data_IF_650501933261
#
_entry.id   IF_650501933261
#
_cell.length_a   1.000
_cell.length_b   1.000
_cell.length_c   1.000
_cell.angle_alpha   90.00
_cell.angle_beta   90.00
_cell.angle_gamma   90.00
#
_symmetry.space_group_name_H-M   'P 1'
#
loop_
_entity.id
_entity.type
_entity.pdbx_description
1 polymer ?
#
# COMPACT_ATOMS: atom_id res chain seq x y z
N UNK A 1 4.82 -16.26 19.17
CA UNK A 1 4.49 -16.31 17.87
C UNK A 1 4.41 -14.45 17.87
N UNK A 2 5.28 -14.01 17.00
CA UNK A 2 5.27 -12.69 16.39
C UNK A 2 7.00 -12.43 15.79
N UNK A 3 7.45 -13.10 15.13
CA UNK A 3 8.86 -12.43 14.26
C UNK A 3 8.99 -12.94 13.05
N UNK A 4 8.53 -12.42 12.40
CA UNK A 4 8.46 -11.99 10.52
C UNK A 4 8.07 -10.89 9.91
N UNK A 5 7.42 -9.64 10.92
CA UNK A 5 6.45 -8.33 10.25
C UNK A 5 7.68 -7.89 9.81
N UNK A 6 8.99 -7.70 9.96
CA UNK A 6 10.20 -6.72 9.86
C UNK A 6 10.05 -6.07 8.42
N UNK A 7 10.32 -6.99 7.27
CA UNK A 7 10.38 -6.27 5.49
C UNK A 7 9.24 -6.17 5.62
N UNK A 8 7.95 -6.73 5.65
CA UNK A 8 6.54 -6.49 5.39
C UNK A 8 6.26 -4.87 5.76
N UNK A 9 6.58 -4.49 7.08
CA UNK A 9 6.81 -3.19 7.86
C UNK A 9 7.91 -2.47 7.62
N UNK A 10 8.68 -2.38 6.76
CA UNK A 10 9.74 -1.73 6.43
C UNK A 10 10.17 -1.17 4.74
N UNK A 11 9.04 -2.30 3.65
CA UNK A 11 8.22 -2.04 2.58
C UNK A 11 7.27 -1.19 2.81
N UNK A 12 6.10 -1.36 4.11
CA UNK A 12 5.52 -0.87 4.55
C UNK A 12 5.61 0.59 4.80
N UNK A 13 6.85 0.75 5.83
CA UNK A 13 7.52 1.79 6.10
C UNK A 13 7.90 3.25 5.51
N UNK A 14 8.76 2.31 4.13
CA UNK A 14 9.13 3.21 3.20
C UNK A 14 7.69 3.82 2.19
N UNK A 15 6.63 2.91 1.84
CA UNK A 15 5.47 2.89 1.38
C UNK A 15 4.55 4.13 2.69
N UNK A 16 4.62 3.92 3.83
CA UNK A 16 4.06 4.82 5.06
C UNK A 16 4.98 5.80 4.88
N UNK A 17 6.13 6.18 4.70
CA UNK A 17 6.60 7.64 4.99
C UNK A 17 6.46 8.65 3.27
N UNK A 18 6.64 8.02 2.36
CA UNK A 18 6.07 8.22 0.74
C UNK A 18 4.59 9.09 1.19
N UNK A 19 3.77 8.14 1.72
CA UNK A 19 2.37 8.62 1.49
C UNK A 19 2.12 9.49 2.96
N UNK A 20 2.81 9.56 3.92
CA UNK A 20 2.64 10.38 4.90
C UNK A 20 3.67 11.85 4.25
N UNK A 21 4.76 12.13 3.42
CA UNK A 21 5.09 13.05 2.95
C UNK A 21 3.89 13.81 1.51
N UNK A 22 3.11 12.74 0.82
CA UNK A 22 2.10 13.18 0.26
C UNK A 22 0.86 13.61 0.76
N UNK A 23 0.66 13.32 2.01
CA UNK A 23 -0.77 13.41 3.36
C UNK A 23 -0.55 14.80 3.57
N UNK A 24 1.01 14.75 4.08
CA UNK A 24 1.46 16.37 4.64
C UNK A 24 0.73 17.89 4.19
N UNK A 25 0.58 17.45 2.77
CA UNK A 25 -0.20 18.85 2.32
C UNK A 25 -1.03 18.91 2.11
N UNK A 26 -2.12 19.10 2.90
CA UNK A 26 -3.29 19.36 3.39
C UNK A 26 -3.61 20.10 5.07
N UNK A 27 -2.70 20.65 5.66
CA UNK A 27 -3.40 21.27 7.35
C UNK A 27 -4.13 22.18 6.93
N UNK A 28 -5.29 22.69 6.62
CA UNK A 28 -5.78 24.05 7.09
C UNK A 28 -5.14 24.48 8.50
N UNK A 29 -4.29 25.10 8.84
CA UNK A 29 -4.12 25.41 10.11
C UNK A 29 -5.09 26.99 10.33
N UNK A 30 -6.19 26.43 10.84
CA UNK A 30 -7.35 27.53 10.83
C UNK A 30 -8.65 26.86 12.33
N UNK A 31 -7.82 26.30 13.49
CA UNK A 31 -8.93 26.40 14.18
C UNK A 31 -9.60 27.85 14.69
N UNK A 32 -10.41 28.40 14.30
CA UNK A 32 -11.02 29.48 15.46
C UNK A 32 -11.37 28.16 16.57
N UNK A 33 -10.67 29.03 17.80
CA UNK A 33 -11.28 28.75 18.89
C UNK A 33 -12.72 29.63 19.65
N UNK A 34 -13.68 28.17 20.22
CA UNK A 34 -14.38 29.41 20.70
C UNK A 34 -14.26 29.52 22.03
N UNK A 35 -14.64 30.94 22.20
CA UNK A 35 -14.66 31.34 23.63
C UNK A 35 -15.21 30.75 24.92
N UNK A 36 -14.47 30.26 25.58
CA UNK A 36 -15.95 29.30 26.87
C UNK A 36 -16.41 30.55 27.88
N UNK A 37 -17.56 30.85 28.29
CA UNK A 37 -17.72 31.54 29.51
C UNK A 37 -17.37 30.93 30.68
N UNK A 38 -17.01 31.91 31.64
CA UNK A 38 -16.10 32.15 33.12
C UNK A 38 -17.03 31.09 33.86
N UNK A 39 -16.96 30.27 34.74
CA UNK A 39 -17.30 30.41 35.94
C UNK A 39 -16.64 29.08 36.86
N UNK A 40 -15.69 29.76 38.01
CA UNK A 40 -15.42 29.40 39.31
C UNK A 40 -15.87 28.44 39.53
N UNK A 41 -15.30 27.45 39.93
CA UNK A 41 -14.87 26.54 41.15
C UNK A 41 -13.74 25.67 41.35
N UNK A 42 -12.97 25.59 42.54
CA UNK A 42 -12.34 24.36 43.26
C UNK A 42 -11.29 24.05 42.15
N UNK A 43 -9.58 24.64 42.49
CA UNK A 43 -8.77 23.15 41.81
C UNK A 43 -8.65 22.06 43.35
N UNK A 44 -8.64 20.97 42.43
CA UNK A 44 -8.32 19.59 42.77
C UNK A 44 -7.49 19.06 40.95
N UNK A 45 -5.54 18.74 41.41
CA UNK A 45 -5.31 18.61 40.25
C UNK A 45 -5.78 17.36 39.68
N UNK A 46 -6.23 16.66 38.59
CA UNK A 46 -6.82 15.65 37.86
C UNK A 46 -5.50 14.61 38.56
N UNK A 47 -5.43 13.26 39.06
CA UNK A 47 -4.48 12.54 38.60
C UNK A 47 -4.17 12.03 37.76
N UNK A 48 -3.19 12.02 37.30
CA UNK A 48 -2.40 11.73 36.11
C UNK A 48 -3.11 10.05 35.65
N UNK A 49 -3.40 9.79 34.64
CA UNK A 49 -4.33 8.96 34.19
C UNK A 49 -3.45 8.03 33.57
N UNK A 50 -3.00 6.53 34.27
CA UNK A 50 -2.15 5.22 33.80
C UNK A 50 -2.03 5.49 31.99
N UNK A 51 -3.18 5.54 31.64
CA UNK A 51 -3.72 5.48 30.24
C UNK A 51 -2.97 6.27 29.29
N UNK A 52 -3.25 7.79 29.81
CA UNK A 52 -3.01 8.26 29.29
C UNK A 52 -1.15 8.97 29.33
N UNK A 53 -0.81 8.19 30.65
CA UNK A 53 1.01 8.46 30.53
C UNK A 53 1.91 7.41 29.34
N UNK A 54 1.19 6.72 29.45
CA UNK A 54 1.27 4.50 28.32
C UNK A 54 1.29 5.24 27.28
N UNK A 55 0.22 6.16 26.53
CA UNK A 55 0.06 6.77 25.45
C UNK A 55 0.88 7.67 25.05
N UNK A 56 0.96 8.49 25.71
CA UNK A 56 2.36 9.65 25.42
C UNK A 56 3.74 9.06 25.49
N UNK A 57 3.87 7.57 25.94
CA UNK A 57 5.55 7.51 26.24
C UNK A 57 5.35 6.55 24.88
N UNK A 58 3.99 5.83 24.43
CA UNK A 58 4.52 5.07 23.13
C UNK A 58 4.22 5.99 22.04
N UNK A 59 3.85 7.22 21.90
CA UNK A 59 3.65 8.12 21.13
C UNK A 59 5.16 8.95 20.61
N UNK A 60 5.86 9.38 21.84
CA UNK A 60 7.43 9.44 22.18
C UNK A 60 8.09 8.38 21.76
N UNK A 61 7.71 6.84 21.74
CA UNK A 61 8.79 6.35 21.22
C UNK A 61 8.47 5.52 19.67
N UNK A 62 7.24 6.00 19.14
CA UNK A 62 6.75 6.37 17.66
C UNK A 62 7.21 7.46 16.99
N UNK A 63 7.66 8.72 17.92
CA UNK A 63 8.31 9.75 16.79
C UNK A 63 10.04 9.39 16.53
N UNK A 64 10.68 8.97 17.93
CA UNK A 64 11.68 8.40 17.55
C UNK A 64 12.32 7.65 17.05
N UNK A 65 10.98 6.28 16.22
CA UNK A 65 11.23 5.59 15.54
C UNK A 65 10.93 6.42 14.01
N UNK A 66 10.22 6.92 13.80
CA UNK A 66 9.75 7.85 12.91
C UNK A 66 10.90 8.60 12.42
N UNK A 67 11.56 9.48 13.42
CA UNK A 67 12.64 10.44 13.02
C UNK A 67 14.05 9.43 12.67
N UNK A 68 14.24 7.97 13.07
CA UNK A 68 15.32 7.07 12.79
C UNK A 68 14.98 6.77 11.57
N UNK A 69 13.77 6.32 11.09
CA UNK A 69 13.30 5.92 9.62
C UNK A 69 13.50 7.62 8.76
N UNK A 70 13.27 8.23 9.27
CA UNK A 70 13.80 9.91 8.10
C UNK A 70 15.73 10.00 8.20
N UNK A 71 15.71 9.71 9.32
CA UNK A 71 17.64 9.70 8.96
C UNK A 71 18.07 8.72 8.36
N UNK A 72 17.50 7.15 8.29
CA UNK A 72 17.80 6.31 7.61
C UNK A 72 18.04 6.97 5.92
N UNK A 73 16.66 6.81 5.77
CA UNK A 73 16.19 7.49 4.31
C UNK A 73 16.94 8.58 3.61
N UNK A 74 17.54 9.71 4.47
CA UNK A 74 18.50 10.60 4.63
C UNK A 74 19.69 10.24 3.99
N UNK A 75 19.79 9.42 4.74
CA UNK A 75 21.37 8.81 4.71
C UNK A 75 21.49 7.86 3.60
N UNK A 76 20.40 7.29 2.90
CA UNK A 76 20.43 6.28 2.11
C UNK A 76 20.39 7.30 0.66
N UNK A 77 19.60 8.32 0.76
CA UNK A 77 19.75 9.53 -0.57
C UNK A 77 21.20 10.07 -0.91
N UNK A 78 21.91 9.84 0.42
CA UNK A 78 22.90 10.68 0.51
C UNK A 78 23.91 9.74 0.00
N UNK A 79 24.09 8.51 -0.13
CA UNK A 79 25.44 7.23 -0.40
C UNK A 79 25.50 7.60 -1.75
N UNK A 80 26.77 7.91 -1.88
CA UNK A 80 27.58 7.99 -3.16
C UNK A 80 27.07 6.62 -4.31
N UNK A 81 26.52 7.01 -5.13
CA UNK A 81 26.24 6.04 -6.33
C UNK A 81 27.59 5.58 -6.44
N UNK A 82 27.36 4.32 -6.49
CA UNK A 82 28.88 3.53 -7.11
C UNK A 82 28.28 3.53 -8.61
N UNK A 83 29.85 3.28 -9.47
CA UNK A 83 29.56 4.01 -10.51
C UNK A 83 28.75 2.96 -11.75
N UNK A 84 28.33 1.45 -10.30
CA UNK A 84 27.25 0.56 -11.19
C UNK A 84 26.86 0.38 -9.59
N UNK A 85 25.44 0.15 -9.44
CA UNK A 85 24.70 -0.02 -8.70
C UNK A 85 24.69 -1.90 -8.83
N UNK A 86 24.19 -2.75 -8.00
CA UNK A 86 24.25 -3.72 -8.00
C UNK A 86 22.63 -4.20 -8.93
N UNK A 87 22.87 -5.40 -9.96
CA UNK A 87 21.95 -5.55 -10.69
C UNK A 87 20.47 -6.38 -9.81
N UNK A 88 19.30 -6.66 -10.41
CA UNK A 88 18.54 -7.29 -9.46
C UNK A 88 19.22 -8.50 -9.57
N UNK A 89 19.53 -9.63 -10.39
CA UNK A 89 20.24 -10.70 -9.79
C UNK A 89 20.94 -10.53 -8.53
N UNK A 90 21.87 -9.52 -8.54
CA UNK A 90 22.54 -9.40 -7.51
C UNK A 90 21.89 -9.06 -6.16
N UNK A 91 20.74 -8.07 -6.32
CA UNK A 91 20.03 -8.02 -4.84
C UNK A 91 19.65 -8.81 -4.68
N UNK A 92 18.61 -9.66 -5.34
CA UNK A 92 17.72 -10.62 -4.96
C UNK A 92 18.72 -11.96 -4.41
N UNK A 93 19.66 -12.43 -5.04
CA UNK A 93 20.55 -13.49 -4.69
C UNK A 93 21.17 -12.96 -2.73
N UNK A 94 21.04 -11.59 -2.67
CA UNK A 94 21.54 -11.04 -1.33
C UNK A 94 20.29 -10.51 -0.52
N UNK A 95 19.11 -10.82 -1.10
CA UNK A 95 17.99 -10.99 -0.43
C UNK A 95 17.64 -12.31 -0.07
N UNK A 96 17.80 -13.28 -0.65
CA UNK A 96 17.75 -15.25 -0.56
C UNK A 96 18.61 -15.56 0.17
N UNK A 97 20.15 -14.82 0.20
CA UNK A 97 21.24 -15.33 1.28
C UNK A 97 21.05 -15.11 3.26
N UNK A 98 20.18 -13.59 3.02
CA UNK A 98 19.71 -13.02 4.18
C UNK A 98 18.45 -13.34 4.38
N UNK A 99 17.44 -13.63 4.29
CA UNK A 99 16.64 -14.85 4.34
C UNK A 99 16.33 -14.61 5.64
N UNK A 100 17.30 -15.88 6.32
CA UNK A 100 17.14 -16.71 7.58
C UNK A 100 17.67 -15.89 8.29
N UNK A 101 18.66 -14.84 8.12
CA UNK A 101 19.40 -13.57 9.34
C UNK A 101 18.01 -12.90 9.58
N UNK A 102 17.25 -12.32 8.28
CA UNK A 102 16.23 -11.36 8.73
C UNK A 102 15.07 -11.98 9.26
N UNK A 103 14.83 -13.17 9.60
CA UNK A 103 14.10 -13.67 10.90
C UNK A 103 14.50 -13.38 12.40
N UNK A 104 15.53 -13.77 12.65
CA UNK A 104 16.12 -13.83 13.72
C UNK A 104 16.96 -12.47 14.29
N UNK A 105 16.76 -11.55 13.64
CA UNK A 105 17.50 -10.11 14.10
C UNK A 105 16.06 -9.16 14.30
N UNK A 106 16.35 -8.81 15.85
CA UNK A 106 15.59 -7.45 15.88
C UNK A 106 15.93 -6.37 15.76
N UNK A 107 15.58 -5.81 14.05
CA UNK A 107 15.81 -4.93 13.08
C UNK A 107 17.28 -4.11 13.43
N UNK A 108 18.15 -3.97 12.29
CA UNK A 108 18.71 -3.09 11.76
C UNK A 108 20.49 -3.59 11.57
N UNK A 109 20.55 -5.02 11.60
CA UNK A 109 21.47 -5.22 10.26
C UNK A 109 22.61 -4.34 9.14
N UNK A 110 24.03 -4.06 9.19
CA UNK A 110 24.54 -3.30 8.25
C UNK A 110 24.02 -4.04 7.21
N UNK A 111 24.23 -4.63 7.23
CA UNK A 111 24.07 -5.72 5.78
C UNK A 111 21.93 -5.73 5.03
N UNK A 112 20.87 -5.21 6.12
CA UNK A 112 20.26 -5.07 5.90
C UNK A 112 19.94 -3.31 5.43
N UNK A 113 20.56 -2.56 5.94
CA UNK A 113 20.87 -1.26 5.41
C UNK A 113 21.61 -1.14 4.18
N UNK A 114 22.65 -2.19 3.89
CA UNK A 114 23.05 -1.71 2.88
C UNK A 114 22.21 -2.06 1.37
N UNK A 115 21.29 -3.24 1.60
CA UNK A 115 20.73 -4.22 0.72
C UNK A 115 19.34 -2.52 0.50
N UNK A 116 18.73 -2.74 1.54
CA UNK A 116 18.03 -1.21 1.57
C UNK A 116 18.58 0.11 0.34
N UNK A 117 19.66 0.08 0.94
CA UNK A 117 20.51 1.39 0.20
C UNK A 117 20.43 1.13 -1.43
N UNK A 118 21.08 -0.39 -1.62
CA UNK A 118 21.18 -0.99 -3.25
C UNK A 118 19.72 -1.34 -3.97
N UNK A 119 19.08 -1.09 -3.14
CA UNK A 119 16.95 -1.63 -3.44
C UNK A 119 16.53 -0.20 -4.02
N UNK A 120 16.76 0.86 -3.21
CA UNK A 120 15.95 2.28 -3.45
C UNK A 120 17.02 2.70 -4.46
N UNK A 121 18.28 2.30 -4.52
CA UNK A 121 19.25 3.07 -6.13
C UNK A 121 18.83 2.60 -7.01
N UNK A 122 18.30 1.06 -7.48
CA UNK A 122 17.83 0.81 -8.50
C UNK A 122 15.92 0.92 -8.96
N UNK A 123 15.55 1.31 -7.70
CA UNK A 123 14.40 2.02 -7.69
C UNK A 123 14.25 2.99 -8.67
N UNK A 124 15.20 4.01 -7.68
CA UNK A 124 15.27 5.13 -8.12
C UNK A 124 16.18 5.30 -9.65
N UNK A 125 17.00 4.63 -10.03
CA UNK A 125 17.50 4.49 -11.46
C UNK A 125 15.97 4.22 -12.69
N UNK A 126 15.47 3.12 -11.75
CA UNK A 126 14.58 2.85 -12.57
C UNK A 126 12.64 4.62 -12.80
N UNK A 127 12.66 4.71 -11.76
CA UNK A 127 11.84 5.83 -11.54
C UNK A 127 12.12 6.97 -12.84
N UNK A 128 13.79 7.48 -12.51
CA UNK A 128 14.30 8.34 -13.03
C UNK A 128 14.27 7.91 -14.84
N UNK A 129 14.24 6.54 -15.19
CA UNK A 129 14.23 5.88 -16.69
C UNK A 129 12.77 6.17 -17.46
N UNK A 130 11.89 5.95 -16.24
CA UNK A 130 10.43 5.53 -17.07
C UNK A 130 9.64 6.95 -16.63
N UNK A 131 10.35 8.27 -15.73
CA UNK A 131 9.22 9.53 -15.55
C UNK A 131 8.27 9.29 -14.21
N UNK A 132 8.69 8.25 -13.88
CA UNK A 132 7.40 8.00 -12.54
C UNK A 132 8.33 8.26 -11.11
N UNK A 133 7.09 8.35 -10.07
CA UNK A 133 7.76 8.28 -8.90
C UNK A 133 8.61 6.39 -8.45
N UNK A 134 8.93 6.64 -7.07
CA UNK A 134 9.68 5.56 -6.52
C UNK A 134 8.68 4.12 -6.48
N UNK A 135 7.73 4.96 -5.49
CA UNK A 135 6.43 3.74 -5.50
C UNK A 135 5.79 3.20 -6.71
N UNK A 136 5.57 3.91 -7.92
CA UNK A 136 5.21 3.54 -8.83
C UNK A 136 6.36 2.21 -9.95
N UNK A 137 7.58 3.22 -10.06
CA UNK A 137 9.12 2.01 -10.36
C UNK A 137 8.93 0.55 -9.57
N UNK A 138 8.50 0.79 -8.34
CA UNK A 138 8.42 -0.48 -7.68
C UNK A 138 7.06 -1.33 -7.91
N UNK A 139 6.50 -1.38 -8.47
CA UNK A 139 5.23 -1.90 -9.04
C UNK A 139 5.30 -2.09 -10.49
N UNK A 140 6.54 -1.18 -10.98
CA UNK A 140 6.77 -1.92 -12.22
C UNK A 140 7.67 -3.09 -12.53
N UNK A 141 7.88 -4.09 -13.73
CA UNK A 141 8.33 -4.85 -14.13
C UNK A 141 9.67 -5.17 -13.49
N UNK A 142 10.09 -4.19 -13.73
CA UNK A 142 11.95 -3.38 -12.93
C UNK A 142 11.89 -3.75 -11.31
N UNK A 143 10.23 -3.49 -10.54
CA UNK A 143 10.84 -3.28 -9.19
C UNK A 143 10.47 -4.70 -8.40
N UNK A 144 8.97 -4.62 -8.11
CA UNK A 144 9.16 -6.43 -7.64
C UNK A 144 9.11 -7.37 -8.30
N UNK A 145 8.69 -7.72 -9.60
CA UNK A 145 8.90 -8.68 -10.98
C UNK A 145 10.46 -8.67 -10.90
N UNK A 146 11.35 -7.80 -11.21
CA UNK A 146 12.49 -8.16 -11.38
C UNK A 146 13.12 -8.54 -9.78
N UNK A 147 13.08 -8.02 -8.61
CA UNK A 147 13.56 -8.69 -7.25
C UNK A 147 12.89 -10.30 -7.35
N UNK A 148 12.01 -10.39 -7.50
CA UNK A 148 11.23 -11.70 -7.78
C UNK A 148 12.49 -12.99 -8.70
N UNK A 149 12.22 -12.82 -9.61
CA UNK A 149 13.12 -13.09 -10.40
C UNK A 149 14.99 -13.38 -10.16
N UNK A 150 15.56 -12.36 -9.71
CA UNK A 150 16.49 -12.18 -8.56
C UNK A 150 16.63 -13.33 -8.16
N UNK A 151 15.53 -13.11 -7.31
CA UNK A 151 15.89 -14.08 -5.62
C UNK A 151 15.45 -15.40 -6.00
N UNK A 152 15.11 -16.23 -7.54
CA UNK A 152 14.51 -17.15 -8.05
C UNK A 152 15.91 -17.79 -8.51
N UNK A 153 17.11 -16.91 -9.24
CA UNK A 153 18.02 -17.06 -10.15
C UNK A 153 18.78 -16.98 -8.63
N UNK A 154 19.17 -16.35 -7.82
CA UNK A 154 19.91 -16.56 -6.72
C UNK A 154 19.60 -17.72 -5.46
N UNK A 155 19.00 -18.43 -5.68
CA UNK A 155 18.62 -19.47 -4.43
C UNK A 155 19.03 -20.91 -5.14
N UNK A 156 18.91 -21.11 -4.09
CA UNK A 156 19.69 -22.55 -4.13
C UNK A 156 18.24 -23.78 -4.97
N UNK A 157 17.17 -23.39 -5.37
CA UNK A 157 16.74 -24.19 -6.39
C UNK A 157 16.40 -23.10 -7.64
N UNK A 158 17.17 -22.91 -8.56
CA UNK A 158 17.29 -21.56 -9.55
C UNK A 158 15.97 -22.47 -10.49
N UNK A 159 15.55 -21.77 -11.21
CA UNK A 159 14.89 -21.86 -12.66
C UNK A 159 15.22 -22.58 -13.69
N UNK A 160 15.32 -23.40 -14.20
CA UNK A 160 15.96 -23.82 -15.87
C UNK A 160 15.46 -22.55 -16.51
N UNK A 161 16.25 -23.21 -18.42
CA UNK A 161 16.24 -22.07 -18.93
C UNK A 161 15.05 -22.22 -19.50
N UNK A 162 14.49 -23.15 -19.66
CA UNK A 162 13.10 -23.39 -20.33
C UNK A 162 11.66 -22.53 -18.99
N UNK A 163 12.29 -22.75 -18.04
CA UNK A 163 10.93 -21.58 -16.90
C UNK A 163 11.71 -20.42 -16.89
N UNK A 164 13.06 -19.78 -16.76
CA UNK A 164 13.48 -18.64 -17.62
C UNK A 164 13.15 -17.81 -18.33
N UNK A 165 12.91 -18.43 -19.14
CA UNK A 165 11.76 -17.92 -20.85
C UNK A 165 10.67 -17.75 -20.58
N UNK A 166 10.28 -18.46 -19.78
CA UNK A 166 8.45 -18.85 -19.34
C UNK A 166 8.56 -17.26 -18.59
N UNK A 167 9.31 -16.90 -17.84
CA UNK A 167 9.36 -15.82 -16.81
C UNK A 167 9.73 -14.84 -17.51
N UNK A 168 10.43 -14.55 -18.21
CA UNK A 168 10.51 -13.58 -19.20
C UNK A 168 9.70 -13.27 -19.99
N UNK A 169 9.11 -14.22 -20.28
CA UNK A 169 8.52 -13.91 -21.28
C UNK A 169 6.85 -13.12 -20.41
N UNK A 170 6.65 -13.59 -19.24
CA UNK A 170 5.56 -13.13 -18.09
C UNK A 170 6.19 -11.40 -18.05
N UNK A 171 7.12 -11.60 -17.72
CA UNK A 171 8.02 -9.75 -17.50
C UNK A 171 7.70 -9.10 -18.89
N UNK A 172 8.06 -9.63 -19.93
CA UNK A 172 7.49 -9.14 -21.04
C UNK A 172 6.45 -8.49 -21.69
N UNK A 173 5.24 -9.26 -21.23
CA UNK A 173 4.19 -9.04 -20.77
C UNK A 173 3.41 -8.00 -19.77
N UNK A 174 4.01 -7.93 -18.69
CA UNK A 174 4.26 -6.52 -17.41
C UNK A 174 4.67 -5.36 -18.26
N UNK A 175 5.42 -5.61 -19.23
CA UNK A 175 6.34 -4.25 -19.51
C UNK A 175 5.89 -3.53 -20.59
N UNK A 176 4.97 -4.72 -21.72
CA UNK A 176 4.19 -3.85 -22.50
C UNK A 176 2.76 -2.79 -21.76
N UNK A 177 2.05 -3.74 -20.89
CA UNK A 177 0.93 -3.22 -20.41
C UNK A 177 1.78 -2.12 -18.92
N UNK A 178 3.22 -1.82 -18.82
CA UNK A 178 3.49 -0.85 -17.86
C UNK A 178 3.74 0.59 -18.64
N UNK A 179 3.94 -0.04 -20.45
CA UNK A 179 4.55 1.29 -21.05
C UNK A 179 2.71 1.62 -21.16
N UNK A 180 2.05 0.96 -21.56
CA UNK A 180 0.77 1.23 -21.71
C UNK A 180 -0.01 2.14 -20.47
N UNK A 181 0.66 2.06 -19.37
CA UNK A 181 0.20 2.83 -18.27
C UNK A 181 1.17 4.19 -18.01
N UNK A 182 2.43 4.35 -18.68
CA UNK A 182 2.49 5.35 -18.53
C UNK A 182 2.39 6.44 -19.37
N UNK A 183 2.12 5.72 -20.94
CA UNK A 183 1.53 6.67 -22.04
C UNK A 183 -0.02 6.97 -21.38
N UNK A 184 -0.66 6.41 -20.24
CA UNK A 184 -2.13 6.52 -20.00
C UNK A 184 -2.62 7.80 -18.97
N UNK A 185 -1.35 7.53 -18.10
CA UNK A 185 -1.81 7.54 -16.05
C UNK A 185 -2.12 9.51 -16.31
N UNK A 186 -1.19 10.03 -17.19
CA UNK A 186 -2.14 11.73 -16.97
C UNK A 186 -3.44 11.77 -16.97
N UNK A 187 -4.19 11.53 -18.03
CA UNK A 187 -5.63 11.03 -18.04
C UNK A 187 -6.48 10.24 -17.23
N UNK A 188 -5.94 9.82 -16.49
CA UNK A 188 -6.74 8.81 -15.25
C UNK A 188 -6.64 9.35 -13.79
N UNK A 189 -7.36 8.92 -13.29
CA UNK A 189 -7.51 9.37 -11.86
C UNK A 189 -6.70 8.60 -10.56
N UNK A 190 -6.31 8.91 -9.35
CA UNK A 190 -5.72 8.39 -8.19
C UNK A 190 -5.85 6.71 -8.67
N UNK A 191 -6.93 6.46 -8.65
CA UNK A 191 -7.79 5.56 -7.82
C UNK A 191 -7.67 4.56 -9.44
N UNK A 192 -7.57 5.09 -10.83
CA UNK A 192 -7.40 4.28 -11.95
C UNK A 192 -6.04 3.67 -12.19
N UNK A 193 -5.26 4.65 -11.94
CA UNK A 193 -3.72 4.59 -11.56
C UNK A 193 -3.58 3.51 -10.63
N UNK A 194 -4.09 3.45 -9.35
CA UNK A 194 -3.63 2.41 -8.44
C UNK A 194 -4.24 1.29 -8.51
N UNK A 195 -4.99 1.10 -9.50
CA UNK A 195 -5.95 -0.25 -10.44
C UNK A 195 -4.93 -0.79 -11.35
N UNK A 196 -4.68 -0.15 -12.30
CA UNK A 196 -3.47 -0.60 -13.62
C UNK A 196 -2.07 -1.26 -12.44
N UNK A 197 -2.09 -0.28 -11.98
CA UNK A 197 -0.25 -0.68 -10.87
C UNK A 197 -0.53 -1.82 -10.41
N UNK A 198 -1.52 -2.09 -9.47
CA UNK A 198 -2.17 -3.34 -8.96
C UNK A 198 -2.83 -4.55 -9.65
N UNK A 199 -2.30 -4.42 -11.07
CA UNK A 199 -3.31 -4.96 -12.24
C UNK A 199 -1.72 -5.69 -12.87
N UNK A 200 -0.40 -4.78 -13.20
CA UNK A 200 0.63 -4.94 -13.64
C UNK A 200 1.73 -5.50 -12.56
N UNK A 201 1.62 -5.32 -11.35
CA UNK A 201 2.49 -5.75 -10.45
C UNK A 201 1.90 -7.16 -10.35
N UNK A 202 0.00 -7.82 -9.49
CA UNK A 202 -0.06 -8.62 -9.22
C UNK A 202 -0.57 -9.41 -10.53
N UNK A 203 -1.06 -9.22 -11.40
CA UNK A 203 -0.72 -10.04 -12.06
C UNK A 203 0.62 -10.97 -13.00
N UNK A 204 1.67 -9.77 -13.03
CA UNK A 204 2.94 -10.16 -13.12
C UNK A 204 3.33 -11.17 -12.43
N UNK A 205 2.99 -10.87 -10.93
CA UNK A 205 3.07 -11.98 -10.12
C UNK A 205 3.04 -13.18 -10.34
N UNK A 206 0.93 -13.30 -10.29
CA UNK A 206 0.64 -13.80 -10.22
C UNK A 206 1.03 -15.32 -11.44
N UNK A 207 1.36 -14.54 -12.29
CA UNK A 207 1.57 -15.07 -14.09
C UNK A 207 3.32 -15.88 -13.35
N UNK A 208 4.01 -15.51 -12.94
CA UNK A 208 5.28 -15.90 -12.36
C UNK A 208 4.89 -16.71 -11.80
N UNK A 209 4.35 -16.75 -10.58
CA UNK A 209 4.25 -17.53 -9.60
C UNK A 209 3.29 -18.78 -9.75
N UNK A 210 2.33 -19.23 -10.94
CA UNK A 210 2.16 -20.17 -12.09
C UNK A 210 3.16 -20.64 -12.72
N UNK A 211 3.99 -20.54 -12.83
CA UNK A 211 5.15 -21.16 -13.82
C UNK A 211 6.22 -21.70 -12.38
N UNK A 212 6.27 -21.80 -11.07
CA UNK A 212 6.66 -21.93 -10.57
C UNK A 212 6.57 -23.83 -10.09
N UNK A 213 7.77 -24.52 -9.63
CA UNK A 213 7.71 -25.89 -9.06
C UNK A 213 7.07 -25.28 -7.66
N UNK A 214 6.60 -26.65 -7.12
CA UNK A 214 6.41 -26.88 -5.57
C UNK A 214 7.51 -26.30 -4.84
N UNK A 215 8.52 -26.42 -4.70
CA UNK A 215 9.80 -26.25 -3.88
C UNK A 215 10.18 -24.94 -4.31
N UNK A 216 10.23 -24.28 -5.04
CA UNK A 216 10.45 -22.96 -5.64
C UNK A 216 9.10 -22.03 -4.58
N UNK A 217 7.58 -22.95 -4.70
CA UNK A 217 6.86 -22.29 -4.63
C UNK A 217 6.69 -21.66 -2.67
N UNK A 218 7.41 -23.25 -2.42
CA UNK A 218 7.25 -23.33 -1.09
C UNK A 218 8.48 -21.96 -0.43
N UNK A 219 9.43 -22.63 -1.02
CA UNK A 219 10.61 -20.97 -0.69
C UNK A 219 9.95 -19.98 -0.86
N UNK A 220 9.51 -19.43 -1.96
CA UNK A 220 8.80 -18.12 -1.76
C UNK A 220 7.90 -17.87 -0.39
N UNK A 221 6.77 -18.83 -0.66
CA UNK A 221 6.02 -18.63 0.45
C UNK A 221 6.36 -18.47 1.99
N UNK A 222 7.88 -18.80 1.90
CA UNK A 222 8.75 -18.71 3.17
C UNK A 222 9.41 -17.16 3.73
N UNK A 223 9.19 -16.48 2.31
CA UNK A 223 9.30 -14.85 2.31
C UNK A 223 8.15 -14.22 2.44
N UNK A 224 7.80 -13.33 3.73
CA UNK A 224 6.79 -12.54 3.82
C UNK A 224 6.45 -11.47 2.87
N UNK A 225 7.88 -11.01 2.05
CA UNK A 225 7.84 -10.12 1.38
C UNK A 225 7.22 -10.31 -0.18
N UNK A 226 6.87 -11.12 -0.42
CA UNK A 226 6.06 -11.83 -1.38
C UNK A 226 5.11 -12.02 -1.27
N UNK A 227 4.21 -12.29 0.23
CA UNK A 227 3.33 -13.07 0.64
C UNK A 227 2.01 -11.47 0.75
N UNK A 228 3.02 -10.43 1.10
CA UNK A 228 2.00 -9.67 1.45
C UNK A 228 1.93 -8.44 0.63
N UNK A 229 0.96 -7.93 -0.10
CA UNK A 229 1.10 -6.59 -1.17
C UNK A 229 1.67 -5.79 -0.42
N UNK A 230 2.14 -4.57 -0.79
CA UNK A 230 2.09 -3.21 -0.77
C UNK A 230 0.65 -2.78 -0.29
N UNK A 231 0.42 -2.94 0.66
CA UNK A 231 -0.64 -2.91 0.94
C UNK A 231 -1.74 -1.06 0.54
N UNK A 232 -2.36 -1.83 -0.53
CA UNK A 232 -3.46 -0.64 -0.90
C UNK A 232 -5.09 -0.54 -0.19
N UNK A 233 -4.69 -1.13 1.18
CA UNK A 233 -5.45 -1.13 2.06
C UNK A 233 -5.19 0.26 2.59
N UNK A 234 -7.05 0.56 2.87
CA UNK A 234 -7.29 2.28 2.47
C UNK A 234 -6.77 2.12 4.16
N UNK A 235 -6.25 3.64 4.33
CA UNK A 235 -5.50 3.89 5.67
C UNK A 235 -6.26 4.06 6.57
N UNK A 236 -7.58 4.22 6.44
CA UNK A 236 -8.92 4.34 7.26
C UNK A 236 -10.25 2.72 6.93
N UNK A 237 -9.89 1.88 7.97
CA UNK A 237 -11.32 1.38 7.83
C UNK A 237 -12.41 2.09 9.21
N UNK A 238 -13.63 2.08 8.76
CA UNK A 238 -14.43 2.06 9.11
C UNK A 238 -15.05 1.13 10.00
N UNK A 239 -15.56 0.87 11.51
CA UNK A 239 -16.51 -0.27 11.80
C UNK A 239 -17.57 0.13 13.21
N UNK A 240 -19.13 -0.87 12.80
CA UNK A 240 -20.10 -0.69 13.56
C UNK A 240 -21.45 -1.49 12.79
N UNK A 241 -21.99 -1.68 12.92
CA UNK A 241 -22.96 -1.52 12.43
C UNK A 241 -23.69 -1.24 11.21
N UNK A 242 -24.30 -1.90 10.11
CA UNK A 242 -24.16 -1.22 9.00
C UNK A 242 -24.41 0.31 8.75
N UNK A 243 -25.77 0.46 9.53
CA UNK A 243 -26.16 1.82 9.26
C UNK A 243 -24.77 2.97 10.40
N UNK A 244 -24.34 2.60 11.07
CA UNK A 244 -23.27 3.44 11.65
C UNK A 244 -22.02 3.35 10.68
N UNK A 245 -21.92 2.25 9.75
CA UNK A 245 -21.15 2.26 8.81
C UNK A 245 -21.28 3.10 7.61
N UNK A 246 -22.00 3.04 7.06
CA UNK A 246 -22.82 3.64 5.88
C UNK A 246 -23.03 5.58 6.08
N UNK A 247 -22.99 5.93 7.29
CA UNK A 247 -23.50 6.81 7.57
C UNK A 247 -21.84 7.91 7.63
N UNK A 248 -20.67 6.76 8.04
CA UNK A 248 -19.34 7.18 8.73
C UNK A 248 -18.88 7.16 7.20
N UNK A 249 -19.26 6.16 6.15
CA UNK A 249 -18.21 5.81 4.59
C UNK A 249 -19.06 7.64 3.96
N UNK A 250 -20.34 7.32 4.02
CA UNK A 250 -21.02 8.50 3.47
C UNK A 250 -20.37 10.34 4.29
N UNK A 251 -19.83 10.40 5.28
CA UNK A 251 -19.65 11.35 5.72
C UNK A 251 -18.59 11.72 5.15
N UNK A 252 -17.33 10.65 4.90
CA UNK A 252 -15.71 10.50 4.43
C UNK A 252 -15.82 11.48 2.94
N UNK A 253 -16.65 10.53 2.07
CA UNK A 253 -16.72 10.81 1.16
C UNK A 253 -17.26 12.08 0.70
N UNK A 254 -17.94 12.25 1.71
CA UNK A 254 -18.58 14.15 1.53
C UNK A 254 -17.29 14.82 2.05
N UNK A 255 -16.98 14.55 2.95
CA UNK A 255 -15.62 15.40 3.61
C UNK A 255 -14.59 15.43 2.27
N UNK A 256 -14.09 14.44 1.92
CA UNK A 256 -13.19 13.81 1.20
C UNK A 256 -13.40 15.23 -0.17
N UNK A 257 -14.72 14.76 -0.62
CA UNK A 257 -14.83 15.85 -2.05
C UNK A 257 -15.60 17.02 -2.29
N UNK A 258 -15.25 17.64 -0.31
CA UNK A 258 -16.34 18.69 -0.04
C UNK A 258 -17.77 18.68 -0.60
N UNK A 259 -18.44 17.88 -0.28
CA UNK A 259 -19.93 17.63 -1.01
C UNK A 259 -20.71 18.65 -0.40
N UNK A 260 -21.56 19.43 -0.94
CA UNK A 260 -22.76 19.67 -0.06
C UNK A 260 -23.36 18.86 0.57
N UNK A 261 -24.95 19.56 0.79
CA UNK A 261 -25.33 18.35 1.72
C UNK A 261 -26.43 17.90 0.39
N UNK A 262 -27.05 18.45 -0.49
CA UNK A 262 -27.65 18.03 -1.33
C UNK A 262 -27.09 17.02 -2.48
N UNK A 263 -25.48 16.83 -2.60
CA UNK A 263 -24.77 16.29 -3.19
C UNK A 263 -24.62 14.72 -2.39
N UNK A 264 -24.26 15.23 -1.35
CA UNK A 264 -24.01 14.16 0.01
C UNK A 264 -25.45 13.53 0.44
N UNK A 265 -26.68 13.86 -0.10
CA UNK A 265 -27.26 12.70 0.13
C UNK A 265 -27.66 11.90 -1.46
N UNK A 266 -27.42 12.50 -2.27
CA UNK A 266 -27.11 11.60 -3.49
C UNK A 266 -26.42 10.86 -3.47
N UNK A 267 -25.06 10.81 -2.50
CA UNK A 267 -23.93 9.48 -2.62
C UNK A 267 -25.27 8.47 -1.76
N UNK A 268 -25.73 8.33 -0.72
CA UNK A 268 -26.32 7.55 0.15
C UNK A 268 -26.49 6.46 -0.55
N UNK A 269 -27.27 5.90 -1.84
CA UNK A 269 -27.34 4.57 -2.28
C UNK A 269 -26.31 4.33 -3.30
N UNK A 270 -25.08 5.08 -2.87
CA UNK A 270 -23.46 4.50 -3.90
C UNK A 270 -22.97 3.85 -2.70
N UNK A 271 -22.80 4.32 -1.75
CA UNK A 271 -22.36 4.04 -0.30
C UNK A 271 -23.14 2.63 0.17
N UNK A 272 -24.30 2.70 -0.16
CA UNK A 272 -25.19 1.03 -0.09
C UNK A 272 -24.56 0.34 -0.87
N UNK A 273 -24.42 0.48 -1.87
CA UNK A 273 -24.19 -0.45 -3.68
C UNK A 273 -22.60 -0.96 -3.36
N UNK A 274 -21.96 0.32 -2.69
CA UNK A 274 -20.53 -0.05 -2.60
C UNK A 274 -20.24 -1.55 -1.11
N UNK A 275 -21.03 -0.75 0.20
CA UNK A 275 -21.06 -2.02 1.14
C UNK A 275 -21.48 -3.61 0.84
N UNK A 276 -22.60 -3.16 -0.55
CA UNK A 276 -23.30 -4.70 -0.80
C UNK A 276 -22.03 -5.42 -1.43
N UNK A 277 -21.56 -4.44 -2.50
CA UNK A 277 -20.75 -5.29 -3.67
C UNK A 277 -19.62 -5.64 -2.93
N UNK A 278 -18.98 -4.55 -1.67
CA UNK A 278 -17.62 -5.33 -0.77
C UNK A 278 -17.91 -6.38 -0.31
N UNK A 279 -18.92 -6.40 0.47
CA UNK A 279 -19.43 -7.70 1.09
C UNK A 279 -19.46 -9.08 0.36
N UNK A 280 -19.68 -8.80 -1.10
CA UNK A 280 -19.82 -9.86 -2.27
C UNK A 280 -18.46 -10.41 -2.56
N UNK A 281 -17.43 -9.48 -2.46
CA UNK A 281 -16.11 -9.71 -2.83
C UNK A 281 -15.46 -10.99 -1.83
N UNK A 282 -15.88 -9.84 -0.28
CA UNK A 282 -15.31 -10.98 0.59
C UNK A 282 -15.80 -12.07 1.12
N UNK A 283 -16.89 -12.40 0.71
CA UNK A 283 -17.66 -13.48 0.63
C UNK A 283 -17.16 -14.64 -0.24
N UNK A 284 -16.96 -14.00 -1.84
CA UNK A 284 -16.60 -14.83 -2.72
C UNK A 284 -14.58 -15.60 -2.00
N UNK A 285 -14.31 -14.38 -1.34
CA UNK A 285 -12.88 -15.02 -1.69
C UNK A 285 -12.91 -15.77 0.06
N UNK A 286 -13.98 -15.63 1.12
CA UNK A 286 -14.01 -16.52 2.19
C UNK A 286 -14.35 -17.94 1.76
N UNK A 287 -15.67 -18.00 0.51
CA UNK A 287 -15.10 -19.22 0.00
C UNK A 287 -14.43 -20.14 -0.88
N UNK A 288 -13.71 -19.40 -1.62
CA UNK A 288 -12.19 -19.90 -2.09
C UNK A 288 -11.33 -20.39 -1.27
N UNK A 289 -11.15 -19.76 -0.02
CA UNK A 289 -10.46 -20.24 0.92
C UNK A 289 -11.10 -21.29 1.50
N UNK A 290 -12.46 -21.49 1.57
CA UNK A 290 -13.02 -22.71 2.89
C UNK A 290 -12.68 -23.67 1.52
N UNK A 291 -13.03 -23.74 0.24
CA UNK A 291 -12.44 -24.42 -0.94
C UNK A 291 -11.02 -25.01 -1.03
N UNK A 292 -10.05 -24.63 -0.06
CA UNK A 292 -8.74 -24.80 -0.20
C UNK A 292 -8.17 -24.28 -1.39
N UNK A 293 -8.57 -23.52 -1.78
CA UNK A 293 -7.91 -22.70 -3.44
C UNK A 293 -6.89 -21.26 -2.33
N UNK A 294 -5.90 -21.28 -2.72
CA UNK A 294 -4.95 -20.32 -2.48
C UNK A 294 -5.83 -19.04 -2.74
N UNK A 295 -6.04 -17.76 -1.68
CA UNK A 295 -6.89 -16.76 -2.06
C UNK A 295 -5.34 -16.08 -1.77
N UNK A 296 -4.80 -15.24 -2.47
CA UNK A 296 -3.35 -14.14 -2.61
C UNK A 296 -4.32 -12.93 -2.08
N UNK A 297 -3.89 -12.00 -1.47
CA UNK A 297 -4.47 -10.77 -0.72
C UNK A 297 -4.81 -9.89 -2.58
N UNK A 298 -3.47 -10.24 -3.51
CA UNK A 298 -3.84 -9.58 -4.90
C UNK A 298 -5.09 -9.21 -5.50
N UNK A 299 -5.56 -11.09 -5.47
CA UNK A 299 -6.71 -10.70 -6.19
C UNK A 299 -7.72 -10.30 -5.58
N UNK A 300 -8.17 -10.19 -4.29
CA UNK A 300 -8.76 -9.59 -3.45
C UNK A 300 -9.06 -8.00 -3.56
N UNK A 301 -7.27 -7.73 -3.20
CA UNK A 301 -7.44 -6.25 -3.93
C UNK A 301 -7.27 -5.26 -5.09
N UNK A 302 -7.04 -6.21 -5.87
CA UNK A 302 -7.01 -5.92 -7.13
C UNK A 302 -9.09 -5.77 -7.77
N UNK A 303 -10.14 -6.57 -7.06
CA UNK A 303 -11.68 -6.26 -6.97
C UNK A 303 -11.66 -5.32 -6.09
N UNK A 304 -11.47 -5.17 -5.03
CA UNK A 304 -11.55 -3.92 -4.17
C UNK A 304 -11.52 -2.30 -4.98
N UNK A 305 -10.48 -2.82 -5.87
CA UNK A 305 -9.85 -1.23 -6.05
C UNK A 305 -10.22 -1.17 -7.32
N UNK A 306 -11.15 -2.43 -8.11
CA UNK A 306 -11.85 -2.13 -9.47
C UNK A 306 -13.23 -1.83 -8.85
N UNK A 307 -14.08 -2.02 -7.81
CA UNK A 307 -15.03 -1.18 -7.02
C UNK A 307 -15.04 -0.17 -6.64
N UNK A 308 -13.70 0.48 -6.34
CA UNK A 308 -13.37 1.93 -5.76
C UNK A 308 -13.68 2.54 -7.24
N UNK A 309 -12.89 2.51 -8.43
CA UNK A 309 -13.12 2.77 -9.58
C UNK A 309 -14.50 3.06 -10.23
N UNK A 310 -15.10 2.08 -10.19
CA UNK A 310 -16.49 1.86 -10.31
C UNK A 310 -17.36 3.07 -9.58
N UNK A 311 -17.03 2.65 -8.27
CA UNK A 311 -18.22 4.35 -7.48
C UNK A 311 -17.50 5.41 -8.16
N UNK A 312 -16.10 5.24 -8.59
CA UNK A 312 -15.99 7.01 -8.34
C UNK A 312 -16.47 7.13 -9.64
N UNK A 313 -17.00 6.53 -10.96
CA UNK A 313 -17.59 7.07 -12.01
C UNK A 313 -18.71 6.72 -11.58
N UNK A 314 -19.39 6.54 -10.65
CA UNK A 314 -20.90 6.90 -10.72
C UNK A 314 -20.90 7.75 -9.89
N UNK A 315 -20.27 8.25 -8.72
CA UNK A 315 -20.34 9.72 -8.19
C UNK A 315 -20.34 10.69 -9.42
N UNK A 316 -19.38 10.42 -9.95
CA UNK A 316 -19.11 11.52 -11.57
C UNK A 316 -20.46 11.60 -12.59
N UNK A 317 -21.36 10.45 -12.50
CA UNK A 317 -22.40 10.42 -13.39
C UNK A 317 -23.59 10.94 -12.21
N UNK A 318 -23.73 11.05 -11.07
CA UNK A 318 -24.48 11.03 -9.92
C UNK A 318 -24.68 12.65 -9.86
N UNK A 319 -23.42 12.95 -9.78
CA UNK A 319 -23.22 14.34 -8.99
C UNK A 319 -22.87 15.56 -9.80
N UNK A 320 -23.29 16.79 -10.03
CA UNK A 320 -23.01 17.59 -10.52
C UNK A 320 -21.60 18.42 -9.96
N UNK A 321 -20.57 17.99 -10.18
CA UNK A 321 -19.16 18.63 -9.29
C UNK A 321 -18.83 19.72 -10.14
N UNK A 322 -18.62 20.81 -8.97
CA UNK A 322 -17.25 21.56 -9.12
C UNK A 322 -15.95 21.64 -9.82
N UNK A 323 -15.08 22.55 -10.78
CA UNK A 323 -13.71 22.25 -10.67
C UNK A 323 -13.00 21.53 -10.10
N UNK A 324 -12.99 22.34 -8.69
CA UNK A 324 -12.64 21.94 -7.15
C UNK A 324 -12.66 20.71 -7.01
N UNK A 325 -14.07 20.17 -7.11
CA UNK A 325 -15.07 18.77 -6.71
C UNK A 325 -13.80 17.64 -7.76
N UNK A 326 -14.31 17.89 -8.99
CA UNK A 326 -13.48 17.36 -10.10
C UNK A 326 -11.59 17.00 -9.90
N UNK A 327 -11.27 18.19 -9.49
CA UNK A 327 -10.39 17.98 -9.48
C UNK A 327 -9.38 16.92 -7.66
N UNK A 328 -10.50 17.34 -7.02
CA UNK A 328 -10.19 16.26 -5.94
C UNK A 328 -10.70 14.76 -5.81
N UNK A 329 -11.93 14.63 -6.62
CA UNK A 329 -12.27 12.70 -7.31
C UNK A 329 -11.04 12.70 -7.93
N UNK A 330 -10.30 13.13 -8.82
CA UNK A 330 -8.89 13.10 -9.98
C UNK A 330 -7.95 12.62 -8.96
N UNK A 331 -7.62 13.24 -8.02
CA UNK A 331 -6.81 13.10 -6.77
C UNK A 331 -6.92 12.47 -5.91
N UNK A 332 -8.09 11.26 -5.81
CA UNK A 332 -8.37 10.60 -4.60
C UNK A 332 -8.02 9.25 -5.25
N UNK A 333 -7.25 8.63 -4.37
CA UNK A 333 -6.66 7.61 -4.39
C UNK A 333 -6.52 6.23 -3.21
N UNK A 334 -7.45 6.89 -2.16
CA UNK A 334 -7.50 5.24 -1.41
C UNK A 334 -9.14 5.31 -1.34
N UNK A 335 -9.19 3.93 -1.11
CA UNK A 335 -10.82 3.48 -0.59
C UNK A 335 -10.96 3.59 0.63
N UNK A 336 -12.08 2.72 1.06
CA UNK A 336 -12.68 2.77 2.86
C UNK A 336 -12.88 1.35 3.25
N UNK A 337 -12.03 0.45 3.68
CA UNK A 337 -12.15 -0.78 4.30
C UNK A 337 -13.16 -0.33 5.33
N UNK A 338 -14.14 -1.85 5.93
CA UNK A 338 -15.02 -1.05 6.53
C UNK A 338 -15.08 -2.81 7.20
N UNK A 339 -15.65 -2.86 8.77
CA UNK A 339 -15.96 -3.98 9.27
C UNK A 339 -17.26 -4.01 9.61
N UNK A 340 -18.65 -4.52 9.43
CA UNK A 340 -19.59 -4.27 9.72
C UNK A 340 -20.25 -5.82 10.78
N UNK A 341 -19.75 -5.17 12.72
CA UNK A 341 -19.96 -6.05 13.82
C UNK A 341 -21.37 -6.71 13.32
N UNK A 342 -21.73 -7.96 13.29
CA UNK A 342 -22.76 -8.96 13.58
C UNK A 342 -22.95 -8.72 15.36
N UNK A 343 -23.59 -8.02 15.50
CA UNK A 343 -24.22 -7.91 17.42
C UNK A 343 -25.49 -7.96 16.89
#
# INVERSE_FOLDING_TARGET
MTKGLLIGALVGAVLAAGAYRAFAWHRPTDSHAPAAPASSTSKQAPASDPELEALKAENEKLRGELASLERTATEVVKAPAKKSGPTWKELGARVYKLRDQLKTNDGNSPEESELMGDFLALLSEAAKKDGVSVEEAMMGPEGMLGLLLGVLEGSDLPPDAAQIAKIEAAMAAADKAWKEYIAGREGMTGMERSLDLLTISGGGFNSIRGLLRADQLEMLDKMDMFNDIPSMSPGHSVSGDRASVASQLGSQWKDSLKLDDTQAASIVPIVDEYMRKYDEIQAEAEKKKAAGEKVNDWTTGAAEAELMVAVQKRMKETLRLTEEQEKAMKEWTGGYGYTVSTK
#
